data_IF_947325036958
#
_entry.id   IF_947325036958
#
_cell.length_a   1.000
_cell.length_b   1.000
_cell.length_c   1.000
_cell.angle_alpha   90.00
_cell.angle_beta   90.00
_cell.angle_gamma   90.00
#
_symmetry.space_group_name_H-M   'P 1'
#
loop_
_entity.id
_entity.type
_entity.pdbx_description
1 polymer ?
#
# COMPACT_ATOMS: atom_id res chain seq x y z
N UNK A 1 10.92 6.09 -18.07
CA UNK A 1 10.39 4.52 -17.44
C UNK A 1 10.84 4.80 -16.29
N UNK A 2 9.10 4.04 -15.69
CA UNK A 2 8.28 4.03 -14.22
C UNK A 2 9.39 3.35 -13.39
N UNK A 3 9.56 3.66 -12.56
CA UNK A 3 10.45 3.16 -11.58
C UNK A 3 10.08 3.08 -10.23
N UNK A 4 9.93 1.85 -9.72
CA UNK A 4 9.54 1.55 -8.08
C UNK A 4 10.60 1.74 -7.12
N UNK A 5 9.84 1.98 -5.78
CA UNK A 5 11.01 1.84 -4.62
C UNK A 5 11.34 0.18 -4.64
N UNK A 6 11.99 0.05 -3.58
CA UNK A 6 11.93 -1.74 -2.91
C UNK A 6 11.17 -1.48 -2.30
N UNK A 7 10.11 -2.74 -1.86
CA UNK A 7 8.96 -3.39 -1.14
C UNK A 7 9.78 -2.45 0.35
N UNK A 8 8.28 -1.77 0.43
CA UNK A 8 8.82 -1.05 2.48
C UNK A 8 7.26 -1.37 3.10
N UNK A 9 7.55 -1.61 4.43
CA UNK A 9 6.26 -1.72 5.20
C UNK A 9 5.46 -0.73 5.29
N UNK A 10 4.29 -1.05 4.96
CA UNK A 10 2.82 0.09 4.83
C UNK A 10 2.89 0.51 6.11
N UNK A 11 2.71 2.08 5.68
CA UNK A 11 2.78 3.43 7.28
C UNK A 11 1.79 4.31 7.01
N UNK A 12 1.69 4.95 8.12
CA UNK A 12 1.00 6.26 7.55
C UNK A 12 1.13 7.43 6.71
N UNK A 13 2.85 6.76 6.29
CA UNK A 13 2.93 8.20 5.24
C UNK A 13 2.57 8.08 3.79
N UNK A 14 2.05 6.40 3.59
CA UNK A 14 1.85 6.17 2.20
C UNK A 14 0.92 6.17 2.03
N UNK A 15 0.88 7.09 0.72
CA UNK A 15 -0.70 7.57 -0.20
C UNK A 15 -1.59 6.19 -0.51
N UNK A 16 -2.52 6.07 -0.12
CA UNK A 16 -3.05 4.54 -0.27
C UNK A 16 -4.81 5.65 -0.92
N UNK A 17 -4.96 6.42 -0.57
CA UNK A 17 -6.30 6.63 -0.88
C UNK A 17 -6.76 6.66 -2.63
N UNK A 18 -5.75 6.87 -3.44
CA UNK A 18 -5.94 7.05 -5.20
C UNK A 18 -5.36 5.71 -5.58
N UNK A 19 -5.19 4.50 -4.60
CA UNK A 19 -4.76 3.38 -4.84
C UNK A 19 -5.91 2.91 -5.90
N UNK A 20 -5.57 1.68 -6.86
CA UNK A 20 -6.83 1.28 -8.39
C UNK A 20 -6.27 0.11 -8.87
N UNK A 21 -6.24 -1.02 -8.09
CA UNK A 21 -5.71 -2.23 -8.60
C UNK A 21 -6.64 -2.97 -9.84
N UNK A 22 -7.75 -2.31 -10.23
CA UNK A 22 -8.93 -3.17 -10.45
C UNK A 22 -10.06 -4.01 -9.77
N UNK A 23 -9.52 -4.50 -9.20
CA UNK A 23 -9.93 -5.26 -7.95
C UNK A 23 -10.94 -4.21 -7.07
N UNK A 24 -11.93 -3.49 -6.97
CA UNK A 24 -12.83 -3.03 -5.52
C UNK A 24 -12.60 -3.37 -4.33
N UNK A 25 -12.20 -4.37 -4.52
CA UNK A 25 -12.50 -5.05 -2.80
C UNK A 25 -11.06 -5.48 -2.10
N UNK A 26 -10.09 -5.10 -2.99
CA UNK A 26 -8.33 -5.00 -2.59
C UNK A 26 -8.10 -3.38 -2.33
N UNK A 27 -8.82 -2.94 -3.30
CA UNK A 27 -8.38 -1.55 -2.68
C UNK A 27 -8.76 -0.80 -1.82
N UNK A 28 -10.27 -1.14 -1.15
CA UNK A 28 -11.25 -0.75 -0.49
C UNK A 28 -10.14 -1.43 1.23
N UNK A 29 -9.56 -2.57 0.99
CA UNK A 29 -8.81 -3.36 1.92
C UNK A 29 -7.78 -2.50 2.28
N UNK A 30 -7.07 -2.07 1.44
CA UNK A 30 -5.29 -1.80 1.41
C UNK A 30 -5.95 -0.07 2.21
N UNK A 31 -6.88 0.73 1.42
CA UNK A 31 -7.33 1.88 2.30
C UNK A 31 -8.15 2.22 3.37
N UNK A 32 -8.98 1.09 3.88
CA UNK A 32 -9.74 0.98 5.46
C UNK A 32 -9.30 -0.08 6.34
N UNK A 33 -7.96 -1.19 6.20
CA UNK A 33 -8.05 -2.22 6.88
C UNK A 33 -6.57 -2.71 7.08
N UNK A 34 -5.98 -2.30 5.51
CA UNK A 34 -4.01 -2.38 5.38
C UNK A 34 -3.26 -2.05 6.48
N UNK A 35 -3.56 -0.20 7.04
CA UNK A 35 -2.80 -0.01 8.05
C UNK A 35 -3.34 -0.58 9.57
N UNK A 36 -4.52 -0.71 9.91
CA UNK A 36 -4.86 -1.06 11.16
C UNK A 36 -4.51 -2.41 11.42
N UNK A 37 -4.87 -3.24 10.42
CA UNK A 37 -4.20 -4.74 10.53
C UNK A 37 -2.67 -4.45 10.53
N UNK A 38 -1.67 -4.12 9.96
CA UNK A 38 -0.28 -3.81 10.55
C UNK A 38 -0.46 -3.50 11.78
N UNK A 39 -0.98 -2.13 12.12
CA UNK A 39 -0.81 -1.97 13.66
C UNK A 39 -1.65 -2.53 14.64
N UNK A 40 -2.08 -3.91 14.18
CA UNK A 40 -2.51 -4.66 15.43
C UNK A 40 -1.88 -6.03 15.03
N UNK A 41 -0.75 -6.04 14.59
CA UNK A 41 -0.37 -7.25 13.94
C UNK A 41 -1.07 -8.40 13.31
N UNK A 42 -2.37 -8.03 13.07
CA UNK A 42 -2.96 -9.04 11.98
C UNK A 42 -2.25 -9.40 10.93
N UNK A 43 -1.70 -8.46 9.80
CA UNK A 43 -0.78 -8.71 8.98
C UNK A 43 -0.21 -7.96 8.34
N UNK A 44 1.42 -8.39 7.74
CA UNK A 44 2.34 -7.82 7.37
C UNK A 44 2.42 -7.24 6.14
N UNK A 45 1.88 -5.99 5.68
CA UNK A 45 1.52 -5.50 4.15
C UNK A 45 2.80 -4.69 4.19
N UNK A 46 3.34 -5.25 2.90
CA UNK A 46 4.40 -4.23 2.20
C UNK A 46 4.11 -3.51 1.26
N UNK A 47 4.39 -2.48 0.76
CA UNK A 47 3.88 -1.63 -0.11
C UNK A 47 5.28 -1.22 -1.22
N UNK A 48 4.76 -0.90 -2.61
CA UNK A 48 5.86 -0.17 -3.44
C UNK A 48 5.39 1.12 -4.00
N UNK A 49 5.84 2.22 -3.93
CA UNK A 49 6.14 3.17 -4.10
C UNK A 49 6.64 3.27 -5.43
N UNK A 50 5.78 4.53 -6.43
CA UNK A 50 6.16 5.06 -7.35
C UNK A 50 7.22 6.19 -6.69
N UNK A 51 8.69 5.90 -8.08
CA UNK A 51 9.77 6.37 -6.87
C UNK A 51 9.75 8.23 -7.12
N UNK A 52 10.15 8.50 -6.32
CA UNK A 52 9.93 9.94 -5.74
C UNK A 52 8.76 10.55 -4.92
N UNK A 53 7.93 9.53 -4.76
CA UNK A 53 6.73 9.65 -4.21
C UNK A 53 6.30 9.11 -3.27
N UNK A 54 5.17 8.77 -2.38
CA UNK A 54 4.73 7.64 -0.91
C UNK A 54 3.44 7.58 -2.31
N UNK A 55 3.09 7.45 -3.77
CA UNK A 55 2.19 7.08 -3.95
C UNK A 55 2.27 5.87 -4.07
N UNK A 56 1.48 5.07 -3.23
CA UNK A 56 1.40 3.35 -3.42
C UNK A 56 0.40 2.82 -4.86
N UNK A 57 2.22 2.06 -5.41
CA UNK A 57 1.36 1.36 -6.97
C UNK A 57 1.37 -0.13 -7.18
N UNK A 58 1.54 -0.89 -5.75
CA UNK A 58 1.12 -2.51 -5.88
C UNK A 58 1.83 -2.44 -4.28
N UNK A 59 1.12 -3.54 -3.51
CA UNK A 59 1.13 -4.22 -2.20
C UNK A 59 0.88 -5.46 -2.12
N UNK A 60 1.51 -5.97 -1.21
CA UNK A 60 1.20 -7.50 -1.13
C UNK A 60 1.28 -7.92 0.85
N UNK A 61 0.35 -8.81 1.57
CA UNK A 61 0.12 -8.18 2.42
C UNK A 61 -0.06 -10.45 3.21
#
# INVERSE_FOLDING_TARGET
MGCVTAPEPLSSFHQVAEFVSGEAVLDDWLKQKGLKNQALGATRTFVVCRKGTQQVVGFYS
#
